data_IF_810814932192
#
_entry.id   IF_810814932192
#
_cell.length_a   1.000
_cell.length_b   1.000
_cell.length_c   1.000
_cell.angle_alpha   90.00
_cell.angle_beta   90.00
_cell.angle_gamma   90.00
#
_symmetry.space_group_name_H-M   'P 1'
#
loop_
_entity.id
_entity.type
_entity.pdbx_description
1 polymer ?
#
# COMPACT_ATOMS: atom_id res chain seq x y z
N UNK A 1 -63.24 63.41 50.16
CA UNK A 1 -62.52 63.87 49.86
C UNK A 1 -60.89 63.33 49.11
N UNK A 2 -61.41 62.86 48.06
CA UNK A 2 -60.58 62.36 46.73
C UNK A 2 -59.68 63.09 46.33
N UNK A 3 -60.04 64.35 45.79
CA UNK A 3 -59.69 64.97 44.20
C UNK A 3 -58.20 65.48 44.83
N UNK A 4 -58.30 66.69 46.21
CA UNK A 4 -57.83 67.46 46.11
C UNK A 4 -56.37 66.74 45.57
N UNK A 5 -55.45 65.69 46.37
CA UNK A 5 -54.45 64.86 45.76
C UNK A 5 -54.27 64.59 44.23
N UNK A 6 -55.24 64.48 43.96
CA UNK A 6 -55.35 64.19 42.58
C UNK A 6 -54.75 65.51 41.75
N UNK A 7 -56.00 66.22 42.04
CA UNK A 7 -55.65 67.53 41.48
C UNK A 7 -54.34 68.32 41.65
N UNK A 8 -53.38 68.25 42.96
CA UNK A 8 -52.59 68.46 42.91
C UNK A 8 -51.25 67.85 42.31
N UNK A 9 -51.28 66.87 41.89
CA UNK A 9 -50.54 66.12 40.93
C UNK A 9 -50.89 66.13 39.64
N UNK A 10 -52.00 66.76 39.13
CA UNK A 10 -52.40 66.44 37.90
C UNK A 10 -52.23 68.02 37.45
N UNK A 11 -51.09 69.14 38.31
CA UNK A 11 -51.22 70.41 37.71
C UNK A 11 -49.37 70.06 37.80
N UNK A 12 -48.28 68.93 37.95
CA UNK A 12 -47.56 68.99 38.00
C UNK A 12 -47.12 67.85 36.83
N UNK A 13 -46.82 69.03 35.23
CA UNK A 13 -46.26 68.67 34.51
C UNK A 13 -44.67 68.87 34.11
N UNK A 14 -44.18 67.88 33.40
CA UNK A 14 -42.81 68.18 32.53
C UNK A 14 -42.72 69.02 31.48
N UNK A 15 -42.13 70.57 31.42
CA UNK A 15 -42.25 71.18 30.15
C UNK A 15 -41.69 70.13 29.19
N UNK A 16 -42.39 70.25 27.76
CA UNK A 16 -42.14 69.96 26.52
C UNK A 16 -40.64 69.37 25.95
N UNK A 17 -39.94 70.97 26.75
CA UNK A 17 -38.54 70.92 26.20
C UNK A 17 -38.07 69.56 26.90
N UNK A 18 -38.01 69.65 28.44
CA UNK A 18 -37.76 68.85 29.42
C UNK A 18 -38.03 67.15 29.10
N UNK A 19 -38.78 66.71 28.45
CA UNK A 19 -39.95 65.34 27.88
C UNK A 19 -38.82 65.64 26.83
N UNK A 20 -38.51 66.01 26.07
CA UNK A 20 -37.78 66.11 24.58
C UNK A 20 -35.95 65.59 24.70
N UNK A 21 -35.45 66.90 25.59
CA UNK A 21 -34.01 66.44 26.35
C UNK A 21 -33.91 65.09 26.87
N UNK A 22 -35.13 64.97 27.72
CA UNK A 22 -34.50 63.58 28.33
C UNK A 22 -35.13 62.45 27.25
N UNK A 23 -35.73 62.57 26.63
CA UNK A 23 -35.99 61.00 25.45
C UNK A 23 -34.64 61.27 24.35
N UNK A 24 -34.06 62.68 24.15
CA UNK A 24 -32.96 62.35 23.06
C UNK A 24 -31.70 61.77 24.48
N UNK A 25 -31.04 62.48 25.12
CA UNK A 25 -30.32 62.21 25.97
C UNK A 25 -30.54 60.42 26.37
N UNK A 26 -32.09 60.03 26.59
CA UNK A 26 -31.78 58.61 27.14
C UNK A 26 -31.99 57.52 25.35
N UNK A 27 -32.22 58.26 24.47
CA UNK A 27 -32.20 57.44 23.33
C UNK A 27 -30.32 57.51 22.92
N UNK A 28 -29.64 58.36 23.52
CA UNK A 28 -28.38 58.40 22.66
C UNK A 28 -27.43 57.46 23.21
N UNK A 29 -27.68 57.44 24.94
CA UNK A 29 -27.44 56.80 26.27
C UNK A 29 -27.88 54.70 25.82
N UNK A 30 -28.72 54.88 25.95
CA UNK A 30 -29.41 53.30 24.86
C UNK A 30 -28.83 52.83 23.99
N UNK A 31 -29.02 53.76 22.72
CA UNK A 31 -28.49 53.43 21.81
C UNK A 31 -26.73 53.00 21.64
N UNK A 32 -26.15 53.40 22.62
CA UNK A 32 -24.57 52.88 22.88
C UNK A 32 -24.63 51.87 23.30
N UNK A 33 -25.70 51.73 24.69
CA UNK A 33 -25.72 50.02 25.14
C UNK A 33 -26.33 48.85 24.36
N UNK A 34 -27.31 49.13 23.19
CA UNK A 34 -27.76 48.11 22.58
C UNK A 34 -27.00 47.90 21.19
N UNK A 35 -25.88 48.14 20.81
CA UNK A 35 -25.39 47.48 20.04
C UNK A 35 -25.88 45.83 19.82
N UNK A 36 -26.73 44.92 20.59
CA UNK A 36 -27.70 43.63 20.21
C UNK A 36 -26.91 43.33 18.96
N UNK A 37 -26.05 42.74 18.60
CA UNK A 37 -25.40 41.94 16.99
C UNK A 37 -26.79 40.71 17.29
N UNK A 38 -27.12 40.89 16.15
CA UNK A 38 -27.92 39.69 15.88
C UNK A 38 -27.68 38.26 16.35
N UNK A 39 -27.85 37.92 17.47
CA UNK A 39 -27.24 36.75 18.11
C UNK A 39 -27.43 35.28 17.23
N UNK A 40 -28.40 35.44 16.38
CA UNK A 40 -28.91 34.26 15.31
C UNK A 40 -28.26 34.27 13.97
N UNK A 41 -27.33 35.56 13.52
CA UNK A 41 -26.52 35.70 13.20
C UNK A 41 -24.83 35.30 13.19
N UNK A 42 -24.95 35.66 14.26
CA UNK A 42 -23.63 34.82 15.37
C UNK A 42 -23.24 33.22 14.86
N UNK A 43 -24.99 32.57 15.57
CA UNK A 43 -25.03 31.20 15.84
C UNK A 43 -24.60 30.32 14.53
N UNK A 44 -25.72 31.27 13.73
CA UNK A 44 -25.71 30.59 11.80
C UNK A 44 -24.21 30.38 11.60
N UNK A 45 -23.47 31.42 11.57
CA UNK A 45 -21.54 31.48 11.72
C UNK A 45 -21.07 31.04 11.81
N UNK A 46 -21.59 30.60 13.42
CA UNK A 46 -20.61 29.28 14.26
C UNK A 46 -21.11 28.23 13.35
N UNK A 47 -21.93 27.75 13.30
CA UNK A 47 -22.86 26.76 12.85
C UNK A 47 -22.22 26.26 11.33
N UNK A 48 -22.14 27.52 10.47
CA UNK A 48 -21.76 27.18 9.13
C UNK A 48 -20.20 26.54 9.14
N UNK A 49 -19.21 27.58 10.32
CA UNK A 49 -18.05 27.57 10.31
C UNK A 49 -17.30 25.71 10.71
N UNK A 50 -18.40 25.45 11.36
CA UNK A 50 -18.49 24.11 12.38
C UNK A 50 -18.62 23.35 11.02
N UNK A 51 -19.71 23.23 10.46
CA UNK A 51 -20.03 22.81 9.26
C UNK A 51 -19.04 22.40 8.02
N UNK A 52 -18.53 23.71 8.54
CA UNK A 52 -17.09 23.57 6.70
C UNK A 52 -15.80 22.98 7.38
N UNK A 53 -15.25 23.24 9.11
CA UNK A 53 -14.97 22.32 9.47
C UNK A 53 -14.71 20.62 9.30
N UNK A 54 -15.81 20.22 9.76
CA UNK A 54 -16.65 19.14 9.49
C UNK A 54 -16.18 18.54 7.77
N UNK A 55 -16.64 19.40 7.19
CA UNK A 55 -16.39 19.35 5.82
C UNK A 55 -14.94 18.34 5.16
N UNK A 56 -14.45 19.84 5.68
CA UNK A 56 -12.98 20.11 5.65
C UNK A 56 -11.93 18.75 6.28
N UNK A 57 -12.19 18.30 7.03
CA UNK A 57 -11.62 17.09 8.12
C UNK A 57 -12.02 15.96 7.84
N UNK A 58 -13.26 15.42 6.84
CA UNK A 58 -13.89 14.18 6.18
C UNK A 58 -13.45 14.34 5.02
N UNK A 59 -13.56 15.36 4.22
CA UNK A 59 -13.12 15.59 3.17
C UNK A 59 -11.25 15.30 2.74
N UNK A 60 -10.70 15.81 3.78
CA UNK A 60 -9.33 15.22 3.87
C UNK A 60 -9.19 14.19 4.33
N UNK A 61 -9.34 13.51 5.10
CA UNK A 61 -9.73 12.46 5.47
C UNK A 61 -10.03 11.28 4.60
N UNK A 62 -10.75 11.44 3.65
CA UNK A 62 -11.62 10.71 2.34
C UNK A 62 -10.23 10.60 1.57
N UNK A 63 -10.12 12.00 1.32
CA UNK A 63 -8.99 12.23 0.30
C UNK A 63 -7.62 11.41 0.67
N UNK A 64 -7.47 11.34 2.08
CA UNK A 64 -6.07 10.88 2.17
C UNK A 64 -5.88 9.03 2.29
N UNK A 65 -7.56 8.43 2.27
CA UNK A 65 -7.32 7.04 2.75
C UNK A 65 -8.21 6.41 1.53
N UNK A 66 -8.51 6.95 0.41
CA UNK A 66 -8.44 6.49 -0.69
C UNK A 66 -7.55 5.53 -1.44
N UNK A 67 -7.48 4.70 -1.42
CA UNK A 67 -6.02 4.09 -2.23
C UNK A 67 -6.67 4.29 -3.59
N UNK A 68 -5.67 4.51 -4.70
CA UNK A 68 -5.56 5.37 -6.07
C UNK A 68 -4.38 4.15 -6.82
N UNK A 69 -3.54 3.41 -6.34
CA UNK A 69 -2.71 2.71 -6.69
C UNK A 69 -2.28 1.54 -5.48
N UNK A 70 -2.07 0.40 -6.15
CA UNK A 70 -1.53 -0.87 -5.84
C UNK A 70 -0.74 -1.63 -6.07
N UNK A 71 -0.18 -2.74 -5.09
CA UNK A 71 1.36 -3.16 -4.79
C UNK A 71 1.05 -4.80 -4.53
N UNK A 72 0.85 -5.70 -5.68
CA UNK A 72 0.85 -7.47 -5.37
C UNK A 72 2.43 -7.56 -4.57
N UNK A 73 2.43 -8.38 -3.92
CA UNK A 73 3.75 -9.25 -3.30
C UNK A 73 3.62 -10.49 -2.97
N UNK A 74 3.97 -11.01 -3.91
CA UNK A 74 3.51 -12.50 -4.44
C UNK A 74 4.69 -13.94 -4.27
N UNK A 75 4.62 -14.33 -2.88
CA UNK A 75 5.71 -16.17 -2.97
C UNK A 75 4.89 -16.82 -2.59
N UNK A 76 3.64 -16.91 -1.69
CA UNK A 76 2.95 -17.49 -0.41
C UNK A 76 3.71 -17.40 0.56
N UNK A 77 3.45 -16.34 1.64
CA UNK A 77 2.20 -15.47 1.49
C UNK A 77 1.45 -14.62 0.31
N UNK A 78 0.78 -13.93 0.06
CA UNK A 78 0.24 -13.05 -1.35
C UNK A 78 -0.52 -11.82 -0.72
N UNK A 79 0.43 -10.62 -0.48
CA UNK A 79 -0.58 -9.45 0.10
C UNK A 79 -0.67 -8.08 -1.23
N UNK A 80 -1.58 -7.93 -0.73
CA UNK A 80 -1.98 -6.33 -1.57
C UNK A 80 -1.92 -5.45 -0.62
N UNK A 81 -0.64 -4.17 -1.50
CA UNK A 81 -0.82 -2.89 -0.35
C UNK A 81 -1.82 -1.77 -0.95
N UNK A 82 -3.00 -1.00 -0.63
CA UNK A 82 -3.61 -0.13 -1.33
C UNK A 82 -2.78 1.27 -1.06
N UNK A 83 -2.19 1.62 -1.81
CA UNK A 83 -1.39 2.87 -1.80
C UNK A 83 -2.29 4.52 -2.28
N UNK A 84 -2.06 5.32 -1.66
CA UNK A 84 -2.53 6.62 -1.73
C UNK A 84 -2.22 7.70 -3.04
N UNK A 85 -3.02 8.81 -3.08
CA UNK A 85 -1.97 10.12 -3.94
C UNK A 85 -0.83 10.83 -3.38
N UNK A 86 -0.22 10.04 -2.00
CA UNK A 86 0.94 10.61 -1.41
C UNK A 86 1.83 9.71 -1.35
N UNK A 87 1.87 8.60 -1.83
CA UNK A 87 2.42 7.42 -1.94
C UNK A 87 2.72 6.51 -0.61
N UNK A 88 1.48 6.58 0.30
CA UNK A 88 1.71 6.46 1.26
C UNK A 88 0.15 5.15 1.36
N UNK A 89 1.02 4.06 1.98
CA UNK A 89 0.23 2.81 2.49
C UNK A 89 -0.91 2.82 2.93
N UNK A 90 -2.29 2.58 2.62
CA UNK A 90 -3.58 2.82 3.38
C UNK A 90 -4.24 2.17 3.71
N UNK A 91 -4.14 0.64 2.49
CA UNK A 91 -4.70 -0.89 3.05
C UNK A 91 -3.51 -1.70 2.83
N UNK A 92 -3.96 -3.16 3.40
CA UNK A 92 -2.91 -4.18 3.99
C UNK A 92 -3.85 -5.03 4.11
N UNK A 93 -4.06 -5.91 2.70
CA UNK A 93 -5.01 -6.99 2.19
C UNK A 93 -4.00 -8.55 2.19
N UNK A 94 -4.57 -9.37 2.91
CA UNK A 94 -3.92 -10.72 2.74
C UNK A 94 -4.73 -11.92 1.47
N UNK A 95 -3.96 -12.07 0.40
CA UNK A 95 -4.92 -12.71 -0.10
C UNK A 95 -4.74 -14.10 -0.32
N UNK A 96 -3.98 -14.70 0.70
CA UNK A 96 -4.27 -16.01 1.15
C UNK A 96 -4.21 -15.99 2.68
N UNK A 97 -4.02 -17.19 3.72
CA UNK A 97 -3.98 -17.43 5.17
C UNK A 97 -2.74 -16.75 5.51
N UNK A 98 -1.45 -17.45 4.82
CA UNK A 98 -0.15 -17.03 5.38
C UNK A 98 -0.21 -15.00 5.17
N UNK A 99 -0.69 -14.78 4.16
CA UNK A 99 -0.81 -13.12 3.73
C UNK A 99 -1.54 -12.60 4.58
N UNK A 100 -2.30 -13.11 5.19
CA UNK A 100 -3.64 -12.46 6.12
C UNK A 100 -2.83 -12.44 7.61
N UNK A 101 -2.12 -13.70 8.01
CA UNK A 101 -1.66 -13.46 9.44
C UNK A 101 0.10 -12.21 8.96
N UNK A 102 0.55 -12.23 7.71
CA UNK A 102 1.85 -11.33 7.62
C UNK A 102 1.04 -9.35 7.85
N UNK A 103 -0.06 -9.80 7.07
CA UNK A 103 -0.86 -8.36 7.09
C UNK A 103 -0.97 -8.05 8.80
N UNK A 104 -1.04 -8.59 9.53
CA UNK A 104 -2.16 -8.88 11.10
C UNK A 104 -0.40 -8.38 11.96
N UNK A 105 1.11 -8.95 11.50
CA UNK A 105 2.15 -9.10 12.07
C UNK A 105 2.99 -7.69 11.91
N UNK A 106 2.84 -6.87 10.53
CA UNK A 106 3.66 -6.05 10.01
C UNK A 106 3.15 -5.10 9.45
N UNK A 107 3.68 -3.78 10.93
CA UNK A 107 3.19 -2.35 10.69
C UNK A 107 3.34 -1.59 9.35
N UNK A 108 2.47 -1.39 8.22
CA UNK A 108 2.89 -1.11 7.01
C UNK A 108 2.43 0.37 6.71
N UNK A 109 1.14 0.53 7.41
CA UNK A 109 0.17 1.43 7.11
C UNK A 109 0.85 3.04 7.02
N UNK A 110 0.19 3.79 6.50
CA UNK A 110 0.97 5.09 6.50
C UNK A 110 2.54 5.37 6.49
N UNK A 111 3.23 4.07 5.88
CA UNK A 111 4.35 4.54 5.27
C UNK A 111 4.40 4.63 3.66
N UNK A 112 5.40 5.20 3.68
CA UNK A 112 5.39 5.54 1.84
C UNK A 112 5.71 4.00 1.25
N UNK A 113 5.44 3.76 -0.09
CA UNK A 113 4.81 2.41 -0.09
C UNK A 113 6.69 1.81 -0.57
N UNK A 114 7.46 2.53 -0.86
CA UNK A 114 9.03 1.77 -1.07
C UNK A 114 9.66 1.49 0.41
N UNK A 115 9.21 2.07 1.44
CA UNK A 115 10.13 1.48 2.91
C UNK A 115 9.19 0.93 3.30
N UNK A 116 7.38 0.54 3.01
CA UNK A 116 6.78 -0.42 3.70
C UNK A 116 7.47 -2.07 2.95
N UNK A 117 7.81 -1.72 1.33
CA UNK A 117 8.03 -2.96 0.70
C UNK A 117 9.15 -3.20 1.66
N UNK A 118 10.49 -2.39 1.39
CA UNK A 118 11.78 -2.71 2.02
C UNK A 118 11.55 -3.16 4.06
N UNK A 119 10.25 -2.50 4.47
CA UNK A 119 10.40 -2.87 6.04
C UNK A 119 9.61 -4.68 5.80
N UNK A 120 8.59 -4.67 4.82
CA UNK A 120 8.37 -6.04 4.39
C UNK A 120 9.21 -7.32 4.21
N UNK A 121 9.91 -6.76 3.21
CA UNK A 121 10.53 -8.02 2.63
C UNK A 121 12.07 -8.42 3.28
N UNK A 122 12.43 -7.19 4.40
CA UNK A 122 13.38 -7.32 5.50
C UNK A 122 12.44 -7.96 6.83
N UNK A 123 11.56 -8.09 7.24
CA UNK A 123 10.73 -8.61 8.25
C UNK A 123 11.36 -9.86 8.58
N UNK A 124 11.52 -10.61 9.88
CA UNK A 124 11.61 -12.21 9.91
C UNK A 124 10.45 -13.20 9.38
N UNK A 125 9.23 -12.40 9.33
CA UNK A 125 8.01 -13.10 8.98
C UNK A 125 8.10 -13.57 7.61
N UNK A 126 8.18 -12.19 6.77
CA UNK A 126 8.47 -12.50 5.16
C UNK A 126 10.30 -13.21 5.03
N UNK A 127 11.02 -13.07 5.73
CA UNK A 127 12.31 -14.07 5.41
C UNK A 127 12.54 -15.51 5.69
N UNK A 128 11.39 -15.74 6.53
CA UNK A 128 11.15 -17.25 6.66
C UNK A 128 10.61 -18.09 5.60
N UNK A 129 10.05 -16.85 4.54
CA UNK A 129 9.24 -17.65 3.24
C UNK A 129 10.29 -17.81 2.07
N UNK A 130 10.89 -16.73 2.33
CA UNK A 130 11.96 -16.30 1.21
C UNK A 130 13.41 -17.09 1.78
N UNK A 131 13.43 -18.16 2.90
CA UNK A 131 14.54 -19.03 3.09
C UNK A 131 14.18 -20.26 2.32
N UNK A 132 12.81 -20.41 1.21
CA UNK A 132 12.92 -21.39 0.68
C UNK A 132 13.22 -21.47 -0.58
N UNK A 133 14.16 -20.87 -1.14
CA UNK A 133 13.94 -20.16 -2.61
C UNK A 133 13.28 -20.02 -3.46
N UNK A 134 12.35 -19.51 -2.68
CA UNK A 134 10.86 -19.57 -3.76
C UNK A 134 10.97 -18.07 -4.07
N UNK A 135 10.64 -17.73 -5.70
CA UNK A 135 10.94 -16.26 -6.49
C UNK A 135 9.35 -15.36 -5.98
N UNK A 136 9.71 -14.35 -5.27
CA UNK A 136 9.18 -12.97 -5.10
C UNK A 136 8.63 -12.51 -6.00
N UNK A 137 7.24 -12.77 -5.90
CA UNK A 137 7.04 -11.03 -7.24
C UNK A 137 6.37 -9.83 -7.14
N UNK A 138 6.90 -9.00 -7.34
CA UNK A 138 6.27 -7.80 -7.01
C UNK A 138 5.33 -7.27 -8.15
N UNK A 139 3.97 -7.28 -8.09
CA UNK A 139 3.03 -6.24 -9.11
C UNK A 139 2.77 -5.02 -8.93
N UNK A 140 3.41 -3.95 -9.95
CA UNK A 140 3.16 -2.97 -9.48
C UNK A 140 1.63 -2.02 -10.28
N UNK A 141 0.63 -1.52 -9.86
CA UNK A 141 -0.18 -0.95 -10.45
C UNK A 141 -0.47 0.44 -10.39
N UNK A 142 -0.58 1.82 -10.25
CA UNK A 142 -0.84 3.00 -10.60
C UNK A 142 -1.67 3.21 -11.23
N UNK A 143 -2.31 4.22 -10.13
CA UNK A 143 -3.45 5.28 -11.21
C UNK A 143 -3.65 5.93 -12.47
N UNK A 144 -2.68 6.01 -12.76
CA UNK A 144 -2.34 6.05 -14.53
C UNK A 144 -1.15 5.53 -15.03
N UNK A 145 -0.61 4.91 -16.09
CA UNK A 145 -0.08 3.89 -16.91
C UNK A 145 1.37 4.71 -16.62
N UNK A 146 1.26 6.24 -16.12
CA UNK A 146 2.74 7.04 -16.33
C UNK A 146 3.14 6.46 -14.53
N UNK A 147 1.93 6.82 -13.67
CA UNK A 147 2.11 6.58 -12.15
C UNK A 147 2.82 5.27 -11.99
N UNK A 148 2.34 4.37 -12.54
CA UNK A 148 2.45 2.62 -12.67
C UNK A 148 4.18 2.39 -13.35
N UNK A 149 4.46 3.13 -14.03
CA UNK A 149 5.94 3.47 -14.91
C UNK A 149 7.04 4.11 -13.36
N UNK A 150 6.11 5.21 -13.17
CA UNK A 150 7.33 5.60 -12.24
C UNK A 150 7.47 5.01 -10.67
N UNK A 151 6.34 4.17 -9.74
CA UNK A 151 6.28 3.56 -9.09
C UNK A 151 6.69 2.14 -9.49
N UNK A 152 7.43 1.71 -10.54
CA UNK A 152 7.95 0.18 -10.98
C UNK A 152 9.48 0.33 -10.93
N UNK A 153 9.99 1.87 -11.68
CA UNK A 153 11.27 2.37 -11.21
C UNK A 153 11.41 2.87 -10.76
N UNK A 154 10.96 2.91 -9.60
CA UNK A 154 11.67 3.35 -8.11
C UNK A 154 11.73 1.83 -7.20
N UNK A 155 10.42 1.16 -7.45
CA UNK A 155 10.91 -0.15 -6.70
C UNK A 155 11.93 -1.05 -7.43
N UNK A 156 12.21 -0.98 -8.56
CA UNK A 156 13.52 -1.46 -9.25
C UNK A 156 14.82 -0.84 -8.94
N UNK A 157 15.30 0.28 -8.33
CA UNK A 157 15.97 0.96 -7.86
C UNK A 157 16.08 0.85 -6.39
N UNK A 158 15.42 0.42 -5.79
CA UNK A 158 15.48 -0.11 -4.54
C UNK A 158 16.70 -1.68 -4.43
N UNK A 159 17.06 -1.91 -2.74
CA UNK A 159 18.01 -2.70 -2.93
C UNK A 159 17.33 -3.89 -2.98
N UNK A 160 16.99 -4.51 -2.19
CA UNK A 160 15.98 -5.39 -2.55
C UNK A 160 15.31 -5.48 -3.45
N UNK A 161 14.65 -4.95 -4.60
CA UNK A 161 14.39 -5.76 -5.81
C UNK A 161 15.70 -6.37 -6.99
N UNK A 162 17.04 -6.06 -6.58
CA UNK A 162 18.03 -6.39 -6.97
C UNK A 162 18.79 -7.96 -6.62
N UNK A 163 17.98 -8.66 -5.68
CA UNK A 163 18.04 -10.20 -5.07
C UNK A 163 17.48 -10.55 -5.98
N UNK A 164 18.25 -11.89 -6.41
CA UNK A 164 17.90 -12.40 -7.71
C UNK A 164 16.61 -13.37 -7.52
N UNK A 165 16.40 -13.52 -6.51
CA UNK A 165 14.78 -14.21 -6.47
C UNK A 165 13.65 -13.11 -6.00
N UNK A 166 13.96 -11.92 -6.91
CA UNK A 166 12.84 -10.94 -6.71
C UNK A 166 12.65 -10.31 -8.14
N UNK A 167 10.94 -10.66 -8.47
CA UNK A 167 10.68 -10.43 -9.70
C UNK A 167 10.17 -9.29 -9.76
N UNK A 168 9.81 -7.92 -10.50
CA UNK A 168 8.90 -7.05 -10.26
C UNK A 168 8.37 -6.90 -11.74
N UNK A 169 6.84 -6.80 -11.66
CA UNK A 169 6.12 -6.64 -12.94
C UNK A 169 5.09 -5.16 -12.85
N UNK A 170 4.68 -5.05 -14.43
CA UNK A 170 3.81 -4.13 -14.44
C UNK A 170 2.46 -4.55 -14.44
N UNK A 171 1.40 -4.30 -13.79
CA UNK A 171 0.14 -4.46 -13.86
C UNK A 171 -0.66 -3.66 -14.32
N UNK A 172 -2.30 -3.56 -15.03
CA UNK A 172 -2.96 -2.79 -15.26
C UNK A 172 -4.08 -2.98 -14.42
N UNK A 173 -4.57 -1.75 -14.89
CA UNK A 173 -6.24 -1.56 -13.62
C UNK A 173 -6.86 -2.66 -14.27
N UNK A 174 -7.29 -3.06 -15.25
CA UNK A 174 -8.04 -4.12 -15.98
C UNK A 174 -7.95 -5.48 -15.49
N UNK A 175 -6.66 -5.93 -15.51
CA UNK A 175 -6.05 -6.76 -14.91
C UNK A 175 -6.55 -7.08 -13.10
N UNK A 176 -6.51 -5.63 -12.89
CA UNK A 176 -6.31 -5.75 -11.08
C UNK A 176 -8.08 -5.78 -11.11
N UNK A 177 -8.87 -5.36 -11.74
CA UNK A 177 -10.45 -5.79 -11.40
C UNK A 177 -10.33 -7.29 -11.47
N UNK A 178 -10.42 -8.12 -13.04
CA UNK A 178 -10.05 -9.37 -13.05
C UNK A 178 -9.47 -10.17 -12.04
N UNK A 179 -8.69 -9.45 -11.82
CA UNK A 179 -7.67 -10.64 -10.41
C UNK A 179 -8.92 -10.96 -9.32
N UNK A 180 -9.47 -9.60 -8.96
CA UNK A 180 -10.36 -9.73 -7.36
C UNK A 180 -11.71 -10.69 -8.01
N UNK A 181 -12.05 -10.59 -9.18
CA UNK A 181 -13.63 -10.95 -9.55
C UNK A 181 -13.13 -12.43 -9.69
N UNK A 182 -11.94 -12.97 -9.94
CA UNK A 182 -11.46 -13.91 -10.13
C UNK A 182 -10.58 -14.84 -8.74
N UNK A 183 -10.55 -13.76 -7.48
CA UNK A 183 -10.56 -14.31 -5.85
C UNK A 183 -9.29 -14.34 -6.14
N UNK A 184 -8.32 -13.34 -6.84
CA UNK A 184 -6.86 -14.09 -6.49
C UNK A 184 -6.28 -12.98 -6.70
N UNK A 185 -5.01 -13.07 -6.13
CA UNK A 185 -3.90 -11.41 -5.86
C UNK A 185 -3.79 -11.35 -7.60
N UNK A 186 -3.56 -10.13 -7.70
CA UNK A 186 -2.92 -9.56 -8.81
C UNK A 186 -1.36 -10.13 -9.50
N UNK A 187 -0.63 -10.46 -8.73
CA UNK A 187 0.42 -11.19 -9.27
C UNK A 187 0.06 -13.04 -9.51
N UNK A 188 -0.55 -13.01 -8.84
CA UNK A 188 -1.14 -14.42 -8.98
C UNK A 188 -2.11 -14.59 -10.39
N UNK A 189 -2.91 -13.58 -10.11
CA UNK A 189 -3.54 -13.69 -11.73
C UNK A 189 -2.91 -13.19 -13.26
N UNK A 190 -1.82 -12.44 -12.69
CA UNK A 190 -0.69 -11.96 -14.08
C UNK A 190 0.01 -13.73 -14.39
N UNK A 191 0.25 -14.37 -13.25
CA UNK A 191 0.83 -15.70 -13.39
C UNK A 191 -0.01 -16.65 -14.59
N UNK A 192 -1.44 -16.45 -13.71
CA UNK A 192 -2.31 -17.50 -14.07
C UNK A 192 -2.56 -17.26 -16.10
N UNK A 193 -2.85 -15.70 -16.65
CA UNK A 193 -2.65 -15.43 -17.80
C UNK A 193 -1.57 -15.72 -18.73
N UNK A 194 -0.40 -15.51 -17.88
CA UNK A 194 0.67 -16.25 -18.94
C UNK A 194 0.49 -18.01 -19.13
N UNK A 195 -0.49 -18.96 -17.86
CA UNK A 195 -0.14 -20.47 -17.91
C UNK A 195 -1.60 -20.29 -18.68
N UNK A 196 -2.47 -19.10 -19.19
CA UNK A 196 -3.74 -19.76 -20.00
C UNK A 196 -3.05 -19.12 -21.22
N UNK A 197 -2.21 -18.66 -21.72
CA UNK A 197 -1.73 -18.69 -22.94
C UNK A 197 -1.13 -19.53 -23.56
N UNK A 198 -0.16 -20.85 -22.56
CA UNK A 198 0.09 -22.30 -22.95
C UNK A 198 -1.34 -23.78 -22.88
N UNK A 199 -1.82 -22.98 -22.30
CA UNK A 199 -2.85 -23.54 -21.73
C UNK A 199 -4.43 -23.25 -21.98
N UNK A 200 -5.32 -23.27 -22.73
CA UNK A 200 -6.43 -22.22 -22.67
C UNK A 200 -7.24 -23.12 -22.19
N UNK A 201 -7.43 -23.97 -22.07
CA UNK A 201 -8.78 -25.31 -21.43
C UNK A 201 -8.27 -24.72 -19.88
N UNK A 202 -7.61 -24.23 -19.10
CA UNK A 202 -7.18 -24.04 -17.85
C UNK A 202 -7.53 -23.00 -17.05
N UNK A 203 -8.98 -22.23 -16.76
CA UNK A 203 -9.73 -21.63 -15.85
C UNK A 203 -9.24 -21.17 -14.72
N UNK A 204 -9.22 -19.87 -14.31
CA UNK A 204 -9.31 -19.22 -13.07
C UNK A 204 -9.80 -19.95 -11.97
N UNK A 205 -10.67 -20.76 -11.84
CA UNK A 205 -11.38 -22.06 -10.92
C UNK A 205 -10.52 -22.99 -10.59
N UNK A 206 -9.84 -23.36 -11.71
CA UNK A 206 -8.71 -24.55 -11.61
C UNK A 206 -7.72 -24.67 -11.07
N UNK A 207 -7.08 -23.11 -10.71
CA UNK A 207 -6.01 -22.89 -10.01
C UNK A 207 -6.12 -22.20 -9.11
N UNK A 208 -7.72 -21.98 -8.18
CA UNK A 208 -8.03 -21.24 -7.09
C UNK A 208 -7.16 -21.50 -6.00
N UNK A 209 -7.04 -23.02 -5.86
CA UNK A 209 -6.17 -23.45 -4.29
C UNK A 209 -4.40 -23.65 -4.89
N UNK A 210 -4.26 -23.45 -5.85
CA UNK A 210 -2.84 -23.48 -7.06
C UNK A 210 -1.85 -22.45 -6.12
N UNK A 211 -0.91 -22.69 -5.49
CA UNK A 211 0.43 -21.76 -5.27
C UNK A 211 1.33 -21.28 -6.50
N UNK A 212 1.44 -20.02 -5.98
CA UNK A 212 2.75 -19.37 -7.12
C UNK A 212 3.28 -20.34 -7.49
N UNK A 213 3.91 -20.91 -6.74
CA UNK A 213 5.16 -21.94 -7.44
C UNK A 213 4.22 -22.98 -8.31
N UNK A 214 3.24 -23.64 -8.09
CA UNK A 214 2.42 -24.65 -8.72
C UNK A 214 2.37 -24.26 -9.99
N UNK A 215 1.78 -22.96 -9.90
CA UNK A 215 1.36 -22.10 -11.53
C UNK A 215 2.66 -21.85 -12.28
N UNK A 216 3.87 -21.73 -11.17
CA UNK A 216 4.99 -21.59 -12.41
C UNK A 216 5.75 -22.55 -12.87
N UNK A 217 5.78 -24.01 -11.89
CA UNK A 217 6.42 -25.06 -12.33
C UNK A 217 5.66 -25.88 -13.47
N UNK A 218 4.02 -25.46 -13.83
CA UNK A 218 3.11 -26.13 -14.92
C UNK A 218 3.68 -24.71 -15.68
N UNK A 219 3.98 -23.62 -16.16
CA UNK A 219 4.38 -23.07 -16.99
C UNK A 219 5.37 -23.76 -17.92
N UNK A 220 6.67 -24.00 -16.84
CA UNK A 220 7.66 -24.42 -16.94
C UNK A 220 7.92 -25.87 -17.75
N UNK A 221 6.88 -26.41 -17.00
CA UNK A 221 6.80 -27.98 -17.37
C UNK A 221 5.84 -27.90 -19.14
N UNK A 222 5.22 -26.99 -19.33
CA UNK A 222 4.57 -26.41 -20.79
C UNK A 222 5.48 -25.86 -22.29
N UNK A 223 6.36 -24.53 -21.08
CA UNK A 223 7.12 -23.98 -21.90
C UNK A 223 8.02 -25.07 -22.21
N UNK A 224 8.79 -25.83 -21.74
CA UNK A 224 9.89 -26.44 -21.90
C UNK A 224 9.80 -27.87 -23.23
N UNK A 225 8.22 -28.39 -23.34
CA UNK A 225 8.04 -29.00 -24.16
C UNK A 225 8.11 -30.51 -23.48
N UNK A 226 7.48 -31.86 -23.93
CA UNK A 226 7.19 -33.16 -23.60
C UNK A 226 9.61 -33.44 -23.35
N UNK A 227 9.90 -33.12 -22.21
CA UNK A 227 11.16 -33.95 -21.89
C UNK A 227 10.70 -35.56 -22.65
N UNK A 228 11.49 -35.70 -23.73
CA UNK A 228 11.66 -37.03 -24.44
C UNK A 228 12.93 -37.64 -22.97
N UNK A 229 12.74 -38.71 -22.69
CA UNK A 229 13.39 -39.11 -21.94
C UNK A 229 14.65 -39.63 -22.92
N UNK A 230 15.73 -38.85 -22.51
CA UNK A 230 16.88 -39.45 -22.89
C UNK A 230 17.04 -40.90 -22.73
N UNK A 231 17.28 -42.03 -23.82
CA UNK A 231 17.19 -43.31 -23.55
C UNK A 231 18.91 -43.45 -23.28
N UNK A 232 19.33 -43.63 -21.90
CA UNK A 232 20.31 -43.96 -21.64
C UNK A 232 21.01 -45.16 -22.48
N UNK A 233 22.07 -44.65 -23.15
CA UNK A 233 23.23 -45.56 -23.44
C UNK A 233 24.29 -45.91 -22.90
N UNK A 234 24.05 -46.76 -20.98
CA UNK A 234 24.66 -47.52 -20.37
C UNK A 234 25.79 -48.73 -21.67
N UNK A 235 26.67 -48.20 -21.56
CA UNK A 235 27.60 -49.14 -22.04
C UNK A 235 28.96 -49.21 -20.95
N UNK A 236 28.90 -49.90 -20.39
CA UNK A 236 29.60 -50.60 -19.49
C UNK A 236 30.98 -51.04 -20.34
N UNK A 237 32.03 -50.48 -20.19
CA UNK A 237 33.18 -51.28 -20.96
C UNK A 237 34.35 -51.72 -19.66
N UNK A 238 34.11 -53.23 -19.03
CA UNK A 238 35.31 -53.70 -18.28
C UNK A 238 36.21 -54.16 -19.71
N UNK A 239 37.60 -53.66 -19.06
CA UNK A 239 38.81 -54.17 -19.48
C UNK A 239 40.07 -54.36 -18.51
N UNK A 240 40.31 -55.57 -18.44
CA UNK A 240 41.36 -55.55 -17.76
C UNK A 240 42.52 -55.60 -18.44
N UNK A 241 44.01 -55.37 -18.70
CA UNK A 241 44.88 -55.43 -19.36
C UNK A 241 46.06 -54.83 -18.12
N UNK A 242 46.78 -55.99 -18.00
CA UNK A 242 48.38 -56.15 -17.09
C UNK A 242 49.61 -56.12 -18.00
N UNK A 243 50.53 -55.27 -17.41
CA UNK A 243 51.72 -55.03 -18.21
C UNK A 243 52.68 -54.47 -17.05
N UNK A 244 53.77 -55.36 -17.11
CA UNK A 244 54.77 -54.72 -16.78
C UNK A 244 56.21 -53.90 -16.88
N UNK A 245 56.91 -53.06 -15.80
CA UNK A 245 58.18 -52.50 -16.07
C UNK A 245 57.99 -51.22 -15.63
N UNK A 246 58.56 -51.00 -14.31
CA UNK A 246 60.18 -51.31 -14.63
C UNK A 246 61.04 -50.65 -14.73
N UNK A 247 61.65 -49.25 -13.95
CA UNK A 247 62.99 -48.87 -13.59
C UNK A 247 63.03 -48.25 -12.24
N UNK A 248 63.69 -48.31 -11.88
CA UNK A 248 64.78 -47.12 -10.49
C UNK A 248 65.46 -46.48 -11.05
N UNK A 249 65.69 -45.04 -10.78
CA UNK A 249 66.61 -44.53 -10.22
C UNK A 249 66.41 -43.05 -9.70
N UNK A 250 66.51 -42.75 -8.17
CA UNK A 250 67.42 -41.69 -7.47
C UNK A 250 69.01 -41.43 -7.89
N UNK A 251 69.47 -40.60 -7.50
CA UNK A 251 69.70 -39.36 -6.77
C UNK A 251 69.97 -37.99 -6.62
N UNK A 252 69.58 -37.25 -5.82
CA UNK A 252 70.35 -35.74 -5.65
C UNK A 252 69.38 -34.75 -5.36
N UNK A 253 69.35 -34.14 -4.23
CA UNK A 253 70.77 -33.76 -3.29
C UNK A 253 70.91 -32.51 -3.88
N UNK A 254 70.16 -31.29 -2.53
CA UNK A 254 71.05 -30.43 -2.39
C UNK A 254 70.29 -28.96 -1.93
N UNK A 255 70.62 -28.95 -0.73
CA UNK A 255 69.99 -27.08 -0.08
C UNK A 255 70.58 -26.01 -0.99
N UNK A 256 69.31 -24.75 -0.93
CA UNK A 256 69.63 -23.65 -0.30
C UNK A 256 68.55 -22.85 -0.50
N UNK A 257 67.76 -22.10 1.05
CA UNK A 257 68.87 -21.29 2.04
C UNK A 257 68.97 -19.71 1.38
N UNK A 258 68.28 -18.75 2.07
CA UNK A 258 68.16 -17.45 2.32
C UNK A 258 67.73 -16.41 1.49
N UNK A 259 66.73 -16.60 2.09
CA UNK A 259 66.86 -14.53 2.81
C UNK A 259 67.29 -13.78 1.57
N UNK A 260 66.43 -13.09 1.66
CA UNK A 260 65.95 -11.45 1.90
C UNK A 260 64.77 -11.28 0.98
#
# INVERSE_FOLDING_TARGET
>A
MNNRIKDAFAAVHAEDNLKRDTKDFLSTRTASTVKSGNPIRLKRAVAFACLALILMIFGGWRFYMTPVSAISVDVNPSLELGVNRLDRVVAVDGYNDDGTDLAAFVDLLNLNYSDALEVLLNSQAMQSYMAKNDPVSITVIGSTKQKSEEMFARIRSCGYAKSPNVECHLGSHAEAAAAHEAGMSYGKYQVFLELQVLDSEITAHDIQNWTMRQIRDRINELSDGPNEPSSGNGFGGHGGGSGHGGNESSPGGRQNRGNN
#
